data_IF_133690473040
#
_entry.id   IF_133690473040
#
_cell.length_a   1.000
_cell.length_b   1.000
_cell.length_c   1.000
_cell.angle_alpha   90.00
_cell.angle_beta   90.00
_cell.angle_gamma   90.00
#
_symmetry.space_group_name_H-M   'P 1'
#
loop_
_entity.id
_entity.type
_entity.pdbx_description
1 polymer ?
#
# COMPACT_ATOMS: atom_id res chain seq x y z
N UNK A 1 -20.97 -14.46 10.91
CA UNK A 1 -20.00 -12.82 11.32
C UNK A 1 -21.65 -11.81 10.97
N UNK A 2 -21.38 -10.72 11.30
CA UNK A 2 -22.27 -9.40 11.36
C UNK A 2 -22.93 -9.09 9.91
N UNK A 3 -22.32 -9.68 9.27
CA UNK A 3 -22.05 -9.02 7.31
C UNK A 3 -21.70 -7.34 7.55
N UNK A 4 -21.42 -6.92 8.35
CA UNK A 4 -20.81 -5.71 8.78
C UNK A 4 -19.24 -4.95 8.11
N UNK A 5 -18.49 -5.90 8.70
CA UNK A 5 -17.17 -6.02 8.50
C UNK A 5 -16.55 -7.33 7.52
N UNK A 6 -16.56 -6.63 6.22
CA UNK A 6 -15.94 -7.32 5.47
C UNK A 6 -14.49 -7.65 5.25
N UNK A 7 -13.78 -6.57 6.10
CA UNK A 7 -12.17 -6.51 5.67
C UNK A 7 -11.59 -5.96 6.86
N UNK A 8 -10.31 -6.13 6.62
CA UNK A 8 -9.43 -6.03 8.29
C UNK A 8 -8.05 -5.16 7.11
N UNK A 9 -7.78 -4.08 7.62
CA UNK A 9 -6.72 -3.37 7.44
C UNK A 9 -5.50 -3.45 8.34
N UNK A 10 -4.39 -3.98 7.73
CA UNK A 10 -2.62 -4.05 8.31
C UNK A 10 -2.56 -2.85 7.94
N UNK A 11 -1.74 -2.11 9.18
CA UNK A 11 -0.62 -0.97 8.66
C UNK A 11 0.54 -1.85 9.70
N UNK A 12 1.67 -1.70 9.32
CA UNK A 12 2.87 -1.67 9.76
C UNK A 12 2.65 -0.59 10.75
N UNK A 13 3.65 -0.50 11.99
CA UNK A 13 3.58 0.39 13.25
C UNK A 13 4.68 1.46 12.42
N UNK A 14 4.06 2.55 12.54
CA UNK A 14 4.87 3.99 12.02
C UNK A 14 5.14 3.69 10.56
N UNK A 15 4.13 3.39 9.63
CA UNK A 15 3.75 3.17 8.60
C UNK A 15 3.67 4.45 7.75
N UNK A 16 2.27 5.26 8.13
CA UNK A 16 2.32 6.56 7.85
C UNK A 16 1.17 6.67 8.56
N UNK A 17 0.69 7.83 8.92
CA UNK A 17 -0.72 9.03 9.48
C UNK A 17 -1.48 8.12 10.81
N UNK A 18 -1.61 8.21 11.92
CA UNK A 18 -1.87 7.59 12.89
C UNK A 18 -1.97 5.44 13.32
N UNK A 19 -0.44 5.10 12.55
CA UNK A 19 0.15 3.61 12.34
C UNK A 19 1.07 3.88 13.56
N UNK A 20 1.00 4.26 14.26
CA UNK A 20 2.27 4.03 15.56
C UNK A 20 1.56 2.75 16.01
N UNK A 21 0.47 2.41 16.49
CA UNK A 21 -0.16 1.21 17.29
C UNK A 21 -0.34 0.75 16.20
N UNK A 22 0.26 0.27 15.13
CA UNK A 22 0.16 -0.99 13.96
C UNK A 22 0.92 -2.11 14.29
N UNK A 23 1.00 -3.20 13.56
CA UNK A 23 1.89 -4.30 13.47
C UNK A 23 2.76 -3.85 13.49
N UNK A 24 3.67 -4.75 14.87
CA UNK A 24 5.19 -4.89 14.95
C UNK A 24 6.02 -6.49 13.99
N UNK A 25 5.48 -7.08 14.24
CA UNK A 25 5.72 -8.75 13.65
C UNK A 25 4.70 -8.97 13.06
N UNK A 26 4.49 -9.44 12.04
CA UNK A 26 3.28 -9.74 11.12
C UNK A 26 3.04 -11.39 11.97
N UNK A 27 4.28 -12.36 12.46
CA UNK A 27 3.75 -13.50 13.04
C UNK A 27 2.89 -13.30 14.37
N UNK A 28 3.10 -12.05 15.19
CA UNK A 28 2.04 -11.76 16.59
C UNK A 28 0.76 -11.95 16.10
N UNK A 29 0.11 -12.06 14.54
CA UNK A 29 -1.61 -11.91 14.38
C UNK A 29 -1.54 -12.98 13.97
N UNK A 30 -1.09 -14.09 13.83
CA UNK A 30 -1.18 -14.68 12.55
C UNK A 30 -2.40 -15.82 13.18
N UNK A 31 -2.86 -15.95 13.94
CA UNK A 31 -4.28 -16.45 14.69
C UNK A 31 -5.19 -15.83 14.16
N UNK A 32 -5.24 -14.28 13.81
CA UNK A 32 -5.61 -13.34 13.75
C UNK A 32 -6.18 -13.83 11.84
N UNK A 33 -5.02 -14.10 11.37
CA UNK A 33 -5.10 -14.03 9.87
C UNK A 33 -5.68 -15.15 9.53
N UNK A 34 -5.36 -16.38 10.06
CA UNK A 34 -5.94 -17.59 10.48
C UNK A 34 -7.67 -17.68 10.72
N UNK A 35 -8.21 -16.87 11.34
CA UNK A 35 -9.72 -16.96 11.52
C UNK A 35 -10.12 -15.77 10.66
N UNK A 36 -9.42 -14.98 9.91
CA UNK A 36 -9.95 -14.19 8.57
C UNK A 36 -10.12 -15.24 7.55
N UNK A 37 -9.00 -16.27 7.35
CA UNK A 37 -8.96 -16.92 6.13
C UNK A 37 -10.41 -17.73 6.17
N UNK A 38 -10.58 -18.29 7.11
CA UNK A 38 -11.66 -19.37 7.76
C UNK A 38 -12.90 -18.94 7.56
N UNK A 39 -13.12 -17.57 7.85
CA UNK A 39 -14.47 -16.57 7.72
C UNK A 39 -14.01 -16.47 6.22
N UNK A 40 -13.92 -15.99 5.13
CA UNK A 40 -13.40 -15.27 3.86
C UNK A 40 -13.54 -14.12 4.47
N UNK A 41 -12.94 -13.52 5.18
CA UNK A 41 -12.47 -11.86 5.66
C UNK A 41 -11.10 -11.60 4.94
N UNK A 42 -11.45 -10.07 4.11
CA UNK A 42 -10.40 -9.57 3.49
C UNK A 42 -9.65 -8.81 4.37
N UNK A 43 -8.10 -9.48 4.00
CA UNK A 43 -6.56 -8.60 4.49
C UNK A 43 -6.67 -7.20 3.55
N UNK A 44 -6.25 -6.57 3.81
CA UNK A 44 -6.00 -4.88 3.10
C UNK A 44 -4.84 -4.81 3.66
N UNK A 45 -3.59 -3.99 3.08
CA UNK A 45 -2.66 -3.93 3.56
C UNK A 45 -1.99 -3.07 3.21
N UNK A 46 -1.45 -1.69 3.89
CA UNK A 46 -0.39 -1.06 3.60
C UNK A 46 1.17 -1.87 3.77
N UNK A 47 1.47 -2.38 2.63
CA UNK A 47 2.50 -2.77 2.43
C UNK A 47 4.06 -1.86 2.21
N UNK A 48 4.86 -1.68 3.82
CA UNK A 48 5.84 -0.48 3.69
C UNK A 48 6.42 -1.22 4.97
N UNK A 49 7.48 -1.49 4.72
CA UNK A 49 8.34 -1.92 6.26
C UNK A 49 8.97 -0.32 7.01
N UNK A 50 9.24 -0.39 8.03
CA UNK A 50 9.21 0.68 8.73
C UNK A 50 10.67 0.93 9.47
N UNK A 51 11.58 -0.12 8.72
CA UNK A 51 12.84 -0.19 9.68
C UNK A 51 13.54 1.31 9.06
N UNK A 52 14.46 1.99 10.34
CA UNK A 52 15.13 3.42 9.80
C UNK A 52 16.25 3.15 9.19
N UNK A 53 17.07 2.08 8.78
CA UNK A 53 17.92 1.62 7.56
C UNK A 53 17.77 1.55 6.22
N UNK A 54 15.96 1.30 6.23
CA UNK A 54 15.39 1.19 4.33
C UNK A 54 14.83 2.29 4.06
N UNK A 55 15.44 2.77 3.00
CA UNK A 55 15.13 3.96 2.01
C UNK A 55 14.02 3.90 2.07
N UNK A 56 13.06 5.30 1.93
CA UNK A 56 11.79 5.36 1.58
C UNK A 56 11.13 4.94 0.67
N UNK A 57 12.10 4.92 -0.84
CA UNK A 57 11.84 4.39 -1.86
C UNK A 57 12.01 2.85 -1.92
N UNK A 58 12.12 1.99 -0.90
CA UNK A 58 12.85 0.73 -1.23
C UNK A 58 11.97 -0.42 -0.51
N UNK A 59 10.94 0.15 0.50
CA UNK A 59 10.29 0.05 1.83
C UNK A 59 9.50 -1.15 0.94
N UNK A 60 8.35 -0.45 0.22
CA UNK A 60 7.96 -1.28 -0.34
C UNK A 60 7.70 -2.80 -1.02
N UNK A 61 9.30 -2.71 -2.15
CA UNK A 61 10.01 -3.92 -1.95
C UNK A 61 10.33 -4.66 -0.85
N UNK A 62 10.91 -4.07 -0.25
CA UNK A 62 11.18 -5.35 1.37
C UNK A 62 10.02 -5.87 2.01
N UNK A 63 8.74 -4.97 1.39
CA UNK A 63 7.84 -5.39 2.56
C UNK A 63 7.36 -7.10 1.46
N UNK A 64 7.62 -6.89 0.42
CA UNK A 64 6.83 -7.85 -0.56
C UNK A 64 7.67 -9.14 -0.49
N UNK A 65 8.87 -8.74 -0.35
CA UNK A 65 10.21 -10.06 -0.25
C UNK A 65 10.23 -10.79 1.47
N UNK A 66 9.82 -9.55 2.74
CA UNK A 66 9.77 -10.17 3.95
C UNK A 66 9.16 -10.51 4.87
N UNK A 67 7.74 -9.66 4.22
CA UNK A 67 6.40 -10.04 5.22
C UNK A 67 5.44 -10.28 3.94
N UNK A 68 5.13 -9.98 2.88
CA UNK A 68 4.05 -10.51 2.16
C UNK A 68 4.17 -11.92 1.25
N UNK A 69 5.03 -11.83 0.90
CA UNK A 69 5.37 -13.28 0.38
C UNK A 69 5.30 -14.51 1.27
N UNK A 70 5.87 -14.18 2.71
CA UNK A 70 5.46 -15.17 3.54
C UNK A 70 4.00 -15.63 3.95
N UNK A 71 3.17 -13.95 4.23
CA UNK A 71 1.75 -14.23 4.31
C UNK A 71 1.21 -15.07 4.00
N UNK A 72 1.43 -15.00 2.24
CA UNK A 72 0.70 -15.52 1.20
C UNK A 72 0.85 -17.01 0.96
N UNK A 73 2.05 -17.24 1.14
CA UNK A 73 2.53 -18.70 1.22
C UNK A 73 1.58 -19.52 2.48
N UNK A 74 1.83 -18.91 4.02
CA UNK A 74 1.45 -19.65 4.55
C UNK A 74 -0.47 -19.99 4.95
N UNK A 75 -0.90 -18.50 4.20
CA UNK A 75 -2.76 -18.72 4.26
C UNK A 75 -2.83 -18.61 3.15
N UNK A 76 -3.01 -20.09 1.80
CA UNK A 76 -3.34 -19.28 0.77
C UNK A 76 -4.23 -19.66 0.10
N UNK A 77 -5.42 -19.45 0.93
CA UNK A 77 -7.02 -19.29 0.75
C UNK A 77 -7.40 -17.70 1.48
N UNK A 78 -6.41 -17.17 2.27
CA UNK A 78 -6.62 -15.72 2.54
C UNK A 78 -6.72 -14.58 1.48
N UNK A 79 -8.13 -14.27 1.38
CA UNK A 79 -7.89 -12.63 0.18
C UNK A 79 -7.34 -11.52 0.63
N UNK A 80 -6.31 -11.48 0.00
CA UNK A 80 -5.42 -10.24 0.21
C UNK A 80 -5.41 -8.91 -0.76
N UNK A 81 -5.58 -8.05 -0.53
CA UNK A 81 -5.69 -6.74 -1.16
C UNK A 81 -4.47 -5.62 -0.65
N UNK A 82 -3.54 -5.82 -1.37
CA UNK A 82 -2.17 -5.08 -1.17
C UNK A 82 -2.60 -3.69 -1.98
N UNK A 83 -2.85 -2.73 -0.83
CA UNK A 83 -3.45 -1.21 -1.32
C UNK A 83 -2.08 -0.46 -1.72
N UNK A 84 -2.53 0.61 -2.63
CA UNK A 84 -2.17 1.75 -3.22
C UNK A 84 -0.94 1.30 -3.42
N UNK A 85 -0.67 0.27 -4.21
CA UNK A 85 0.57 -0.01 -5.01
C UNK A 85 1.19 0.67 -5.49
N UNK A 86 2.86 0.71 -5.23
CA UNK A 86 3.66 2.48 -6.32
C UNK A 86 4.81 1.73 -6.92
N UNK A 87 4.92 0.31 -7.15
CA UNK A 87 6.34 0.15 -7.82
C UNK A 87 5.84 -1.20 -8.60
N UNK A 88 6.47 -0.97 -9.84
CA UNK A 88 6.94 -2.04 -11.07
C UNK A 88 7.03 -3.50 -10.34
N UNK A 89 7.75 -3.40 -9.07
CA UNK A 89 7.86 -4.85 -7.99
C UNK A 89 6.53 -5.53 -7.56
N UNK A 90 6.04 -4.52 -7.19
CA UNK A 90 4.12 -4.54 -6.44
C UNK A 90 3.64 -5.38 -7.65
N UNK A 91 3.23 -4.81 -8.72
CA UNK A 91 2.76 -5.14 -9.83
C UNK A 91 2.81 -6.52 -10.20
N UNK A 92 4.59 -6.60 -10.59
CA UNK A 92 4.80 -7.93 -10.64
C UNK A 92 4.29 -9.12 -9.93
N UNK A 93 4.45 -8.54 -8.61
CA UNK A 93 3.87 -9.34 -7.46
C UNK A 93 2.72 -9.71 -7.30
N UNK A 94 1.71 -9.29 -7.59
CA UNK A 94 0.28 -9.13 -7.79
C UNK A 94 -0.50 -10.07 -9.25
N UNK A 95 0.57 -9.95 -10.52
CA UNK A 95 0.56 -10.42 -11.33
C UNK A 95 0.90 -12.15 -11.32
N UNK A 96 1.77 -11.86 -10.28
CA UNK A 96 2.72 -14.01 -10.21
C UNK A 96 1.81 -14.88 -8.97
N UNK A 97 1.10 -13.49 -8.14
CA UNK A 97 0.58 -14.19 -7.23
C UNK A 97 -1.12 -14.91 -7.64
N UNK A 98 -1.36 -15.91 -6.65
CA UNK A 98 -2.25 -16.67 -7.22
C UNK A 98 -3.80 -15.61 -6.97
N UNK A 99 -5.28 -16.37 -7.28
CA UNK A 99 -6.33 -15.27 -7.70
C UNK A 99 -6.95 -14.18 -6.25
N UNK A 100 -6.22 -14.86 -5.01
CA UNK A 100 -6.44 -14.45 -3.66
C UNK A 100 -5.54 -13.16 -3.71
N UNK A 101 -4.76 -12.61 -4.44
CA UNK A 101 -4.29 -11.68 -3.85
C UNK A 101 -4.60 -10.50 -5.22
N UNK A 102 -4.58 -9.37 -4.43
CA UNK A 102 -4.81 -8.63 -5.49
C UNK A 102 -4.65 -7.36 -5.41
N UNK A 103 -4.75 -5.95 -5.59
CA UNK A 103 -4.46 -4.33 -5.59
C UNK A 103 -4.81 -3.29 -5.52
N UNK A 104 -5.09 -2.53 -4.94
CA UNK A 104 -5.91 -1.21 -5.62
C UNK A 104 -4.90 -0.09 -6.16
N UNK A 105 -5.02 0.51 -6.74
CA UNK A 105 -4.28 1.68 -7.91
C UNK A 105 -5.29 3.30 -7.47
N UNK A 106 -3.88 3.68 -6.99
CA UNK A 106 -4.94 5.65 -6.81
C UNK A 106 -4.73 6.18 -7.76
N UNK A 107 -5.45 7.01 -7.81
CA UNK A 107 -5.29 8.21 -8.99
C UNK A 107 -3.92 9.17 -8.76
N UNK A 108 -3.74 9.49 -7.98
CA UNK A 108 -2.42 10.35 -8.19
C UNK A 108 -0.96 9.57 -8.26
N UNK A 109 -1.07 8.22 -8.01
CA UNK A 109 0.26 7.55 -8.20
C UNK A 109 0.05 6.86 -10.28
N UNK A 110 -1.17 7.03 -10.60
CA UNK A 110 -1.42 7.28 -12.02
C UNK A 110 -1.00 8.80 -12.74
N UNK A 111 -1.38 9.91 -12.36
CA UNK A 111 -1.15 10.90 -12.75
C UNK A 111 0.56 11.31 -12.53
N UNK A 112 1.71 10.95 -11.13
CA UNK A 112 2.32 11.41 -11.26
C UNK A 112 3.19 10.83 -10.46
N UNK A 113 4.62 11.32 -10.58
CA UNK A 113 5.33 10.47 -10.07
C UNK A 113 6.46 11.72 -9.30
N UNK A 114 7.94 10.91 -8.69
CA UNK A 114 8.61 12.28 -7.88
C UNK A 114 8.83 13.07 -8.73
N UNK A 115 9.37 13.14 -9.84
CA UNK A 115 9.56 14.72 -10.17
C UNK A 115 8.91 15.93 -10.09
N UNK A 116 7.22 15.27 -9.90
CA UNK A 116 5.95 16.07 -9.96
C UNK A 116 6.08 17.08 -8.28
N UNK A 117 6.49 16.21 -7.58
CA UNK A 117 6.76 16.36 -5.97
C UNK A 117 8.26 17.35 -5.75
N UNK A 118 9.32 16.98 -6.63
CA UNK A 118 10.35 17.58 -6.09
C UNK A 118 11.00 18.43 -7.09
N UNK A 119 10.98 18.34 -7.99
CA UNK A 119 11.64 19.54 -9.38
C UNK A 119 10.96 20.79 -9.47
N UNK A 120 11.80 21.87 -9.47
CA UNK A 120 11.63 23.49 -9.23
C UNK A 120 11.03 23.69 -7.52
N UNK A 121 10.86 22.75 -6.64
CA UNK A 121 10.90 23.06 -5.24
C UNK A 121 9.82 21.88 -4.64
N UNK A 122 10.04 21.90 -3.30
CA UNK A 122 9.15 20.31 -2.63
C UNK A 122 7.99 20.85 -2.81
N UNK A 123 6.89 19.98 -3.49
CA UNK A 123 5.27 20.12 -3.40
C UNK A 123 4.55 19.51 -2.01
N UNK A 124 4.45 20.02 -1.31
CA UNK A 124 3.67 18.96 -0.12
C UNK A 124 2.37 18.04 -0.38
N UNK A 125 1.91 19.06 -1.00
CA UNK A 125 0.65 18.86 -1.36
C UNK A 125 0.59 16.94 -2.48
N UNK A 126 1.65 16.61 -3.00
CA UNK A 126 2.06 15.44 -3.44
C UNK A 126 2.58 14.32 -2.77
N UNK A 127 2.83 14.69 -1.84
CA UNK A 127 3.25 13.71 -0.66
C UNK A 127 2.61 12.90 0.35
N UNK A 128 2.53 11.79 0.02
CA UNK A 128 1.79 10.50 0.36
C UNK A 128 2.54 9.36 0.86
N UNK A 129 2.21 8.34 0.89
CA UNK A 129 2.33 7.27 1.62
C UNK A 129 1.59 5.47 1.05
N UNK A 130 2.28 5.06 0.51
CA UNK A 130 3.76 4.60 -0.01
C UNK A 130 4.30 6.27 -1.00
N UNK A 131 5.47 6.87 -0.36
CA UNK A 131 5.92 8.02 -1.15
C UNK A 131 5.73 7.46 -2.73
N UNK A 132 5.19 8.37 -4.43
CA UNK A 132 5.65 8.31 -5.47
C UNK A 132 7.10 8.01 -5.62
N UNK A 133 7.04 6.73 -6.44
CA UNK A 133 8.37 6.47 -6.72
C UNK A 133 8.74 7.41 -8.57
N UNK A 134 10.23 6.62 -9.01
CA UNK A 134 10.56 6.58 -10.10
C UNK A 134 9.74 6.51 -11.68
N UNK A 135 9.40 7.24 -12.42
CA UNK A 135 8.76 7.23 -13.86
C UNK A 135 8.48 5.92 -14.32
N UNK A 136 9.81 5.05 -14.13
CA UNK A 136 9.59 3.50 -14.46
C UNK A 136 8.39 2.83 -13.95
N UNK A 137 8.39 2.67 -12.63
CA UNK A 137 7.05 2.40 -11.61
C UNK A 137 5.78 2.88 -12.29
N UNK A 138 5.70 4.52 -12.86
CA UNK A 138 4.23 4.63 -12.82
C UNK A 138 4.13 3.80 -14.03
N UNK A 139 4.86 3.99 -14.97
CA UNK A 139 4.14 3.27 -16.37
C UNK A 139 3.89 2.08 -16.30
N UNK A 140 4.60 1.44 -15.37
CA UNK A 140 3.99 -0.30 -14.52
C UNK A 140 2.62 -0.10 -14.37
N UNK A 141 2.74 1.24 -12.90
CA UNK A 141 1.03 0.81 -12.75
C UNK A 141 -0.11 1.61 -13.62
N UNK A 142 0.31 2.30 -14.62
CA UNK A 142 -0.34 2.56 -16.09
C UNK A 142 -1.22 1.39 -16.92
N UNK A 143 0.07 0.16 -16.59
CA UNK A 143 -0.05 -0.46 -17.63
C UNK A 143 -1.07 -1.35 -16.91
N UNK A 144 -0.88 -1.79 -15.80
CA UNK A 144 -1.94 -2.37 -14.47
C UNK A 144 -3.03 -2.16 -14.45
N UNK A 145 -3.32 -1.13 -13.98
CA UNK A 145 -4.58 -0.44 -14.06
C UNK A 145 -5.44 -0.31 -15.52
N UNK A 146 -4.62 -0.06 -16.81
CA UNK A 146 -5.08 -0.63 -18.62
C UNK A 146 -5.28 -1.40 -18.66
N UNK A 147 -4.75 -2.69 -18.07
CA UNK A 147 -4.82 -4.23 -18.93
C UNK A 147 -5.90 -4.73 -18.98
N UNK A 148 -6.96 -4.59 -18.31
CA UNK A 148 -8.51 -5.43 -18.37
C UNK A 148 -8.59 -6.72 -16.83
N UNK A 149 -6.86 -6.84 -16.24
CA UNK A 149 -6.80 -7.41 -15.42
C UNK A 149 -7.90 -7.61 -14.18
N UNK A 150 -8.44 -8.74 -13.62
CA UNK A 150 -9.56 -8.78 -12.17
C UNK A 150 -8.62 -8.39 -11.13
N UNK A 151 -7.36 -7.98 -11.33
CA UNK A 151 -6.35 -8.29 -10.04
C UNK A 151 -6.16 -6.85 -9.56
N UNK A 152 -6.49 -6.25 -10.36
CA UNK A 152 -6.12 -4.63 -9.74
C UNK A 152 -7.40 -3.34 -10.54
N UNK A 153 -7.67 -2.77 -9.46
CA UNK A 153 -9.11 -2.03 -9.36
C UNK A 153 -8.74 -0.73 -8.44
N UNK A 154 -9.56 0.09 -8.41
CA UNK A 154 -9.51 1.68 -7.87
C UNK A 154 -10.05 1.35 -6.30
N UNK A 155 -8.68 2.47 -6.16
CA UNK A 155 -8.97 2.25 -4.73
C UNK A 155 -8.22 3.67 -4.61
N UNK A 156 -9.00 5.25 -4.39
CA UNK A 156 -8.59 6.47 -4.12
C UNK A 156 -7.09 6.74 -3.17
N UNK A 157 -7.26 6.29 -1.95
CA UNK A 157 -6.50 6.56 -0.92
C UNK A 157 -6.24 8.18 -0.50
N UNK A 158 -7.96 8.57 -1.11
CA UNK A 158 -8.15 9.66 -0.71
C UNK A 158 -8.01 10.61 0.72
N UNK A 159 -7.01 10.98 1.22
CA UNK A 159 -6.39 11.22 2.15
C UNK A 159 -6.51 12.94 2.96
N UNK A 160 -7.30 13.57 2.92
CA UNK A 160 -7.54 14.88 3.19
C UNK A 160 -6.77 15.81 4.64
N UNK A 161 -6.13 16.86 4.27
CA UNK A 161 -5.76 17.27 5.45
C UNK A 161 -5.79 18.60 5.27
N UNK A 162 -5.63 19.25 6.43
CA UNK A 162 -5.73 20.74 6.23
C UNK A 162 -4.62 21.07 6.15
N UNK A 163 -4.86 22.79 5.15
CA UNK A 163 -3.65 23.28 3.96
C UNK A 163 -2.05 23.47 5.29
N UNK A 164 -2.57 23.65 6.16
CA UNK A 164 -1.70 24.14 7.52
C UNK A 164 -0.74 22.83 8.06
N UNK A 165 -1.82 21.97 8.02
CA UNK A 165 -0.99 20.53 8.06
C UNK A 165 0.13 19.80 7.09
N UNK A 166 0.20 20.79 5.98
CA UNK A 166 0.51 19.83 4.41
C UNK A 166 1.82 20.80 4.31
N UNK A 167 1.26 22.16 4.55
CA UNK A 167 2.37 23.22 4.51
C UNK A 167 2.69 23.69 5.41
N UNK A 168 3.82 22.96 6.17
CA UNK A 168 4.58 23.14 7.63
C UNK A 168 6.05 22.52 7.27
N UNK A 169 6.41 22.45 8.97
CA UNK A 169 8.09 22.58 8.79
C UNK A 169 8.30 20.53 8.86
N UNK A 170 7.03 19.96 9.06
CA UNK A 170 6.93 18.24 8.89
C UNK A 170 5.45 18.17 7.94
N UNK A 171 5.22 18.19 7.15
CA UNK A 171 3.88 18.01 6.30
C UNK A 171 3.51 17.01 6.37
N UNK A 172 1.92 16.50 6.91
CA UNK A 172 1.24 15.22 6.87
C UNK A 172 1.48 14.81 5.26
N UNK A 173 1.40 13.51 5.28
CA UNK A 173 0.95 12.38 4.02
C UNK A 173 -0.29 12.49 3.80
N UNK A 174 -0.48 12.40 2.50
CA UNK A 174 -1.76 12.32 2.10
C UNK A 174 -2.20 12.89 0.79
N UNK A 175 -3.14 12.54 -0.03
CA UNK A 175 -3.23 13.53 -1.01
C UNK A 175 -4.75 13.14 -1.02
N UNK A 176 -5.56 14.53 -1.60
CA UNK A 176 -7.10 14.44 -1.74
C UNK A 176 -7.67 14.12 -2.86
N UNK A 177 -8.09 13.48 -3.28
CA UNK A 177 -8.88 13.04 -5.04
C UNK A 177 -9.57 12.59 -4.80
#
# INVERSE_FOLDING_TARGET
ATGKIVAAKLYPAGATTNSDSGVTDAKNIYHVLEAMEEVGMLLLVHGEVTHHHVDIFDREKEFLDTVLAPIVNDFPNLKIVLEHITTADAAQFVNNASDNVAATITAHHLLFNRNHMLVGGIKPHFYCLPILKRNTHQQVLIEAATSGSKKFFLGTDSAPHAKGAKESACGCAGSYT
#
